data_IF_656073654620
#
_entry.id   IF_656073654620
#
_cell.length_a   1.000
_cell.length_b   1.000
_cell.length_c   1.000
_cell.angle_alpha   90.00
_cell.angle_beta   90.00
_cell.angle_gamma   90.00
#
_symmetry.space_group_name_H-M   'P 1'
#
loop_
_entity.id
_entity.type
_entity.pdbx_description
1 polymer ?
#
# COMPACT_ATOMS: atom_id res chain seq x y z
N UNK A 1 -15.84 9.37 8.74
CA UNK A 1 -16.93 8.86 7.41
C UNK A 1 -18.39 9.59 7.25
N UNK A 2 -18.45 10.01 8.47
CA UNK A 2 -20.12 10.42 8.18
C UNK A 2 -20.05 11.75 7.85
N UNK A 3 -18.83 12.62 8.93
CA UNK A 3 -18.30 14.34 8.00
C UNK A 3 -17.96 14.25 6.62
N UNK A 4 -17.53 12.96 6.42
CA UNK A 4 -16.91 13.09 4.83
C UNK A 4 -17.75 12.84 3.95
N UNK A 5 -18.73 12.19 4.18
CA UNK A 5 -20.47 11.85 3.62
C UNK A 5 -20.97 13.46 3.18
N UNK A 6 -21.21 13.65 4.56
CA UNK A 6 -21.94 14.99 4.54
C UNK A 6 -21.25 16.39 3.79
N UNK A 7 -19.92 16.19 3.78
CA UNK A 7 -19.52 17.11 3.08
C UNK A 7 -19.27 17.25 1.47
N UNK A 8 -18.95 15.50 0.74
CA UNK A 8 -18.87 15.05 -0.47
C UNK A 8 -20.41 15.33 -0.71
N UNK A 9 -21.63 14.98 -0.35
CA UNK A 9 -23.10 15.29 -0.44
C UNK A 9 -23.49 16.83 -0.47
N UNK A 10 -22.87 17.45 0.30
CA UNK A 10 -23.02 18.89 0.02
C UNK A 10 -22.18 19.47 -0.96
N UNK A 11 -21.17 18.97 -1.31
CA UNK A 11 -20.14 19.38 -2.62
C UNK A 11 -20.79 19.12 -3.90
N UNK A 12 -21.71 18.06 -3.61
CA UNK A 12 -22.41 17.25 -4.96
C UNK A 12 -23.26 18.35 -5.31
N UNK A 13 -24.32 18.56 -4.44
CA UNK A 13 -25.61 19.41 -4.41
C UNK A 13 -25.67 20.62 -4.90
N UNK A 14 -24.20 21.43 -4.65
CA UNK A 14 -23.72 22.62 -5.04
C UNK A 14 -22.93 22.27 -6.64
N UNK A 15 -22.45 21.87 -6.80
CA UNK A 15 -22.14 21.26 -8.20
C UNK A 15 -23.05 21.06 -8.98
N UNK A 16 -24.12 20.39 -8.85
CA UNK A 16 -25.15 19.21 -9.43
C UNK A 16 -26.09 20.79 -10.02
N UNK A 17 -25.75 22.13 -9.28
CA UNK A 17 -26.46 23.05 -9.69
C UNK A 17 -25.98 23.63 -10.94
N UNK A 18 -24.92 23.68 -10.80
CA UNK A 18 -24.05 24.32 -12.17
C UNK A 18 -24.20 23.43 -13.84
N UNK A 19 -24.33 22.18 -13.07
CA UNK A 19 -24.70 21.23 -14.78
C UNK A 19 -26.36 21.45 -15.33
N UNK A 20 -26.29 22.00 -16.09
CA UNK A 20 -28.00 21.42 -17.03
C UNK A 20 -28.26 20.41 -17.14
N UNK A 21 -29.25 19.85 -16.73
CA UNK A 21 -29.89 18.71 -16.91
C UNK A 21 -29.83 18.81 -18.59
N UNK A 22 -29.33 17.90 -18.93
CA UNK A 22 -29.05 17.38 -20.92
C UNK A 22 -27.71 16.29 -20.73
N UNK A 23 -28.70 15.13 -20.21
CA UNK A 23 -27.72 13.81 -20.34
C UNK A 23 -28.47 13.17 -20.54
N UNK A 24 -27.95 12.17 -21.69
CA UNK A 24 -28.86 10.83 -21.81
C UNK A 24 -28.71 10.16 -20.56
N UNK A 25 -29.95 9.69 -20.19
CA UNK A 25 -30.02 8.78 -18.93
C UNK A 25 -29.66 7.20 -19.39
N UNK A 26 -28.05 6.90 -19.08
CA UNK A 26 -27.51 5.65 -18.71
C UNK A 26 -28.21 4.49 -18.06
N UNK A 27 -29.30 3.46 -18.81
CA UNK A 27 -30.01 2.84 -18.59
C UNK A 27 -29.43 1.67 -17.58
N UNK A 28 -29.31 1.10 -16.41
CA UNK A 28 -28.91 0.82 -15.16
C UNK A 28 -27.55 1.23 -14.80
N UNK A 29 -27.45 2.54 -14.57
CA UNK A 29 -26.25 3.07 -14.39
C UNK A 29 -26.03 2.34 -12.92
N UNK A 30 -26.62 2.71 -11.97
CA UNK A 30 -26.77 2.42 -10.32
C UNK A 30 -26.51 0.23 -10.36
N UNK A 31 -26.70 -0.10 -11.37
CA UNK A 31 -26.37 -1.46 -11.19
C UNK A 31 -24.69 -2.13 -11.46
N UNK A 32 -24.36 -1.40 -12.84
CA UNK A 32 -23.08 -0.88 -12.69
C UNK A 32 -22.25 -0.08 -11.92
N UNK A 33 -22.36 1.00 -11.48
CA UNK A 33 -22.25 1.31 -10.29
C UNK A 33 -21.33 0.58 -8.94
N UNK A 34 -22.67 -0.38 -8.72
CA UNK A 34 -22.73 -1.15 -7.53
C UNK A 34 -21.62 -2.45 -7.74
N UNK A 35 -21.97 -3.10 -9.52
CA UNK A 35 -21.42 -4.04 -9.86
C UNK A 35 -19.37 -3.65 -9.70
N UNK A 36 -18.97 -2.77 -9.54
CA UNK A 36 -17.78 -2.37 -9.12
C UNK A 36 -17.31 -1.96 -7.83
N UNK A 37 -17.94 -0.83 -6.91
CA UNK A 37 -18.37 -0.12 -5.70
C UNK A 37 -18.71 -2.00 -4.61
N UNK A 38 -19.17 -2.39 -4.99
CA UNK A 38 -19.65 -3.47 -3.48
C UNK A 38 -18.34 -4.86 -3.86
N UNK A 39 -17.72 -5.38 -4.57
CA UNK A 39 -16.61 -6.24 -4.32
C UNK A 39 -15.38 -5.64 -4.32
N UNK A 40 -15.51 -4.17 -4.60
CA UNK A 40 -13.91 -3.50 -3.85
C UNK A 40 -14.77 -2.97 -2.14
N UNK A 41 -15.38 -2.37 -1.96
CA UNK A 41 -15.98 -2.45 -0.60
C UNK A 41 -15.73 -3.87 0.22
N UNK A 42 -16.25 -4.80 -0.37
CA UNK A 42 -16.10 -6.58 0.54
C UNK A 42 -14.76 -6.59 0.40
N UNK A 43 -13.52 -6.25 -0.01
CA UNK A 43 -12.51 -6.54 -0.27
C UNK A 43 -11.32 -5.34 0.68
N UNK A 44 -11.80 -4.11 0.66
CA UNK A 44 -11.41 -3.18 1.67
C UNK A 44 -11.89 -3.42 3.36
N UNK A 45 -13.02 -3.79 3.53
CA UNK A 45 -13.53 -5.12 4.94
C UNK A 45 -12.70 -5.79 5.10
N UNK A 46 -12.54 -6.91 4.15
CA UNK A 46 -12.18 -7.98 4.77
C UNK A 46 -10.84 -7.75 4.55
N UNK A 47 -9.88 -7.30 3.87
CA UNK A 47 -8.33 -6.27 4.38
C UNK A 47 -8.37 -6.07 5.80
N UNK A 48 -9.36 -4.77 5.86
CA UNK A 48 -9.16 -3.88 7.28
C UNK A 48 -9.36 -4.96 8.49
N UNK A 49 -10.04 -5.98 8.14
CA UNK A 49 -10.76 -6.93 9.38
C UNK A 49 -9.19 -7.95 9.69
N UNK A 50 -8.64 -8.37 8.87
CA UNK A 50 -7.69 -9.12 8.52
C UNK A 50 -5.91 -8.24 9.77
N UNK A 51 -6.45 -7.25 8.73
CA UNK A 51 -5.09 -6.52 9.46
C UNK A 51 -5.64 -6.23 10.97
N UNK A 52 -7.03 -5.77 11.23
CA UNK A 52 -6.73 -5.80 12.87
C UNK A 52 -7.21 -6.90 13.66
N UNK A 53 -7.02 -7.68 13.13
CA UNK A 53 -7.28 -9.47 13.81
C UNK A 53 -5.70 -9.65 13.99
N UNK A 54 -4.48 -9.50 12.32
CA UNK A 54 -3.14 -9.40 12.77
C UNK A 54 -2.88 -8.93 14.23
N UNK A 55 -3.14 -7.85 13.87
CA UNK A 55 -2.82 -6.53 15.09
C UNK A 55 -3.23 -6.92 16.82
N UNK A 56 -4.29 -7.58 16.58
CA UNK A 56 -4.83 -8.36 18.35
C UNK A 56 -3.55 -9.62 18.53
N UNK A 57 -3.32 -10.32 17.10
CA UNK A 57 -2.49 -11.55 17.73
C UNK A 57 -1.24 -11.13 17.69
N UNK A 58 -0.58 -10.53 17.07
CA UNK A 58 0.87 -9.60 17.58
C UNK A 58 1.14 -9.71 19.27
N UNK A 59 0.42 -9.02 20.01
CA UNK A 59 0.69 -9.07 21.29
C UNK A 59 0.99 -10.51 22.12
N UNK A 60 -0.39 -11.45 21.57
CA UNK A 60 -0.62 -12.61 21.87
C UNK A 60 0.41 -13.36 21.51
N UNK A 61 0.71 -13.64 20.86
CA UNK A 61 1.86 -14.35 19.91
C UNK A 61 2.84 -13.79 21.00
N UNK A 62 3.62 -12.74 20.94
CA UNK A 62 4.77 -12.29 22.21
C UNK A 62 4.34 -12.93 23.05
N UNK A 63 3.52 -12.61 23.68
CA UNK A 63 3.20 -12.98 24.94
C UNK A 63 3.18 -14.76 25.16
N UNK A 64 2.95 -15.83 24.31
CA UNK A 64 3.03 -16.81 24.26
C UNK A 64 4.29 -17.42 23.82
N UNK A 65 5.49 -16.22 23.24
CA UNK A 65 6.96 -16.71 23.36
C UNK A 65 7.89 -16.55 24.65
N UNK A 66 6.96 -16.64 25.75
CA UNK A 66 7.43 -16.42 26.85
C UNK A 66 8.15 -14.74 27.27
N UNK A 67 7.94 -13.70 26.73
CA UNK A 67 7.73 -12.81 27.19
C UNK A 67 6.47 -12.12 28.08
N UNK A 68 6.61 -11.12 28.86
CA UNK A 68 5.49 -10.91 29.91
C UNK A 68 5.17 -9.74 29.27
N UNK A 69 3.76 -9.58 29.68
CA UNK A 69 2.53 -9.00 28.94
C UNK A 69 2.84 -7.48 28.68
N UNK A 70 3.61 -6.76 29.65
CA UNK A 70 3.85 -5.56 29.34
C UNK A 70 5.19 -5.22 28.26
N UNK A 71 6.28 -6.62 28.50
CA UNK A 71 7.31 -6.58 27.47
C UNK A 71 7.06 -7.01 25.79
N UNK A 72 5.90 -7.97 25.91
CA UNK A 72 5.66 -7.80 24.12
C UNK A 72 4.34 -6.53 23.68
N UNK A 73 4.02 -5.93 24.93
CA UNK A 73 3.30 -4.73 24.18
C UNK A 73 4.20 -3.48 24.32
N UNK A 74 5.30 -3.41 24.77
CA UNK A 74 6.20 -2.27 24.69
C UNK A 74 7.31 -2.75 23.16
N UNK A 75 7.04 -4.14 23.25
CA UNK A 75 8.08 -4.84 21.84
C UNK A 75 6.89 -4.45 20.63
N UNK A 76 5.66 -4.38 20.66
CA UNK A 76 5.07 -4.34 19.69
C UNK A 76 4.95 -2.54 19.68
N UNK A 77 4.59 -1.86 20.90
CA UNK A 77 4.30 -0.24 20.59
C UNK A 77 5.91 0.34 19.84
N UNK A 78 6.75 -0.40 20.06
CA UNK A 78 7.95 0.07 19.85
C UNK A 78 8.38 -0.06 17.62
N UNK A 79 7.80 -0.86 17.71
CA UNK A 79 7.63 -1.16 16.21
C UNK A 79 6.92 -0.37 15.58
N UNK A 80 5.53 -0.73 15.81
CA UNK A 80 4.32 -0.20 15.19
C UNK A 80 4.45 1.16 15.39
N UNK A 81 4.24 2.14 16.68
CA UNK A 81 4.28 2.95 17.23
C UNK A 81 5.14 3.97 17.06
N UNK A 82 6.70 3.38 16.68
CA UNK A 82 7.86 4.03 16.74
C UNK A 82 8.62 4.31 15.32
N UNK A 83 8.84 2.98 15.73
CA UNK A 83 9.96 2.77 14.12
C UNK A 83 8.95 3.03 12.61
N UNK A 84 8.26 2.05 12.82
CA UNK A 84 7.04 2.06 11.31
C UNK A 84 6.69 3.69 11.06
N UNK A 85 6.30 4.18 11.98
CA UNK A 85 6.11 5.81 11.35
C UNK A 85 6.93 6.30 10.86
N UNK A 86 8.36 6.47 11.29
CA UNK A 86 9.19 7.20 10.61
C UNK A 86 9.50 6.86 9.29
N UNK A 87 9.74 5.17 9.54
CA UNK A 87 10.30 4.36 8.27
C UNK A 87 9.16 4.97 7.11
N UNK A 88 7.92 5.09 7.34
CA UNK A 88 6.70 4.84 6.67
C UNK A 88 6.84 6.72 6.16
N UNK A 89 7.06 7.30 6.76
CA UNK A 89 7.12 9.30 6.51
C UNK A 89 7.37 9.62 5.15
N UNK A 90 8.50 9.53 4.42
CA UNK A 90 8.86 10.00 3.29
C UNK A 90 7.95 9.51 2.06
N UNK A 91 7.43 7.92 2.68
CA UNK A 91 6.63 7.77 1.30
C UNK A 91 5.20 8.30 1.36
N UNK A 92 4.90 9.55 1.94
CA UNK A 92 3.93 10.51 1.75
C UNK A 92 3.60 11.19 0.45
N UNK A 93 5.33 11.20 0.35
CA UNK A 93 5.51 12.11 -1.01
C UNK A 93 5.55 11.22 -2.62
N UNK A 94 5.50 9.80 -2.03
CA UNK A 94 5.28 8.54 -3.18
C UNK A 94 3.63 8.63 -3.40
N UNK A 95 2.74 8.27 -2.29
CA UNK A 95 1.45 8.39 -1.98
C UNK A 95 0.74 9.14 -2.93
N UNK A 96 1.55 10.68 -3.23
CA UNK A 96 0.69 11.89 -3.62
C UNK A 96 1.32 11.57 -5.43
N UNK A 97 2.34 11.52 -5.29
CA UNK A 97 2.97 10.93 -6.63
C UNK A 97 2.45 9.99 -7.66
N UNK A 98 2.04 9.03 -6.65
CA UNK A 98 0.89 7.82 -6.85
C UNK A 98 -0.32 8.36 -7.41
N UNK A 99 -0.82 9.29 -7.12
CA UNK A 99 -2.38 9.59 -6.98
C UNK A 99 -2.50 10.67 -8.40
N UNK A 100 -1.18 11.48 -8.17
CA UNK A 100 -1.21 12.22 -9.41
C UNK A 100 -1.29 11.25 -10.98
N UNK A 101 -0.49 10.40 -10.14
CA UNK A 101 0.05 9.61 -11.64
C UNK A 101 -1.30 8.87 -12.36
N UNK A 102 -2.33 7.94 -11.80
CA UNK A 102 -3.86 7.37 -11.86
C UNK A 102 -4.43 7.92 -13.00
N UNK A 103 -5.09 9.72 -13.35
CA UNK A 103 -5.46 9.96 -14.22
C UNK A 103 -4.47 10.01 -15.48
N UNK A 104 -2.73 10.24 -15.37
CA UNK A 104 -1.93 9.95 -16.47
C UNK A 104 -2.10 9.10 -16.96
N UNK A 105 -2.09 8.02 -16.54
CA UNK A 105 -1.87 6.69 -17.09
C UNK A 105 -3.46 6.31 -17.71
N UNK A 106 -4.49 6.39 -16.65
CA UNK A 106 -5.61 6.24 -17.36
C UNK A 106 -5.98 6.81 -19.10
N UNK A 107 -5.13 8.02 -18.87
CA UNK A 107 -5.30 9.06 -19.90
C UNK A 107 -4.79 7.93 -21.16
N UNK A 108 -3.40 7.89 -21.13
CA UNK A 108 -2.71 7.24 -21.66
C UNK A 108 -3.09 5.83 -22.40
N UNK A 109 -3.79 5.19 -21.77
CA UNK A 109 -4.10 3.45 -21.73
C UNK A 109 -5.48 4.10 -22.42
N UNK A 110 -6.67 4.88 -22.46
CA UNK A 110 -7.25 4.89 -23.45
C UNK A 110 -7.89 5.72 -24.59
N UNK A 111 -6.15 6.34 -24.55
CA UNK A 111 -5.57 7.05 -25.57
C UNK A 111 -5.05 6.11 -26.47
N UNK A 112 -4.49 4.78 -26.46
CA UNK A 112 -3.93 3.79 -27.10
C UNK A 112 -2.34 4.08 -27.17
N UNK A 113 -1.85 4.39 -26.14
CA UNK A 113 -0.52 5.03 -26.35
C UNK A 113 0.32 4.36 -25.51
N UNK A 114 0.41 3.10 -25.96
CA UNK A 114 1.44 2.21 -24.65
C UNK A 114 2.91 2.24 -24.82
N UNK A 115 3.41 2.90 -25.54
CA UNK A 115 5.01 3.44 -25.66
C UNK A 115 4.83 4.26 -24.82
N UNK A 116 3.87 5.47 -24.51
CA UNK A 116 4.20 6.07 -22.91
C UNK A 116 3.93 5.70 -21.80
N UNK A 117 3.12 5.02 -21.64
CA UNK A 117 2.58 3.71 -20.98
C UNK A 117 3.91 3.32 -20.35
N UNK A 118 4.97 2.16 -20.78
CA UNK A 118 5.78 2.07 -20.50
C UNK A 118 7.15 2.62 -20.24
N UNK A 119 7.54 3.47 -20.69
CA UNK A 119 8.31 4.62 -20.54
C UNK A 119 7.56 5.52 -19.30
N UNK A 120 6.92 5.79 -18.98
CA UNK A 120 6.51 6.48 -17.70
C UNK A 120 6.51 5.73 -16.39
N UNK A 121 5.63 4.35 -16.42
CA UNK A 121 6.23 3.11 -15.70
C UNK A 121 7.48 2.79 -14.96
N UNK A 122 8.43 2.92 -16.34
CA UNK A 122 10.00 2.86 -16.42
C UNK A 122 10.55 3.41 -15.49
N UNK A 123 10.13 4.72 -15.62
CA UNK A 123 10.79 6.11 -15.33
C UNK A 123 10.14 6.35 -14.36
N UNK A 124 9.01 6.64 -13.52
CA UNK A 124 8.58 6.20 -12.38
C UNK A 124 9.28 4.93 -11.14
N UNK A 125 8.89 3.84 -11.62
CA UNK A 125 9.84 3.05 -10.93
C UNK A 125 11.11 2.94 -10.61
N UNK A 126 12.21 3.73 -11.72
CA UNK A 126 13.44 4.09 -11.04
C UNK A 126 13.54 5.29 -10.18
N UNK A 127 12.98 6.09 -10.49
CA UNK A 127 12.98 7.29 -9.82
C UNK A 127 12.39 7.03 -8.07
N UNK A 128 11.23 6.55 -8.15
CA UNK A 128 10.94 5.69 -6.89
C UNK A 128 11.70 4.33 -6.26
N UNK A 129 12.73 3.79 -6.88
CA UNK A 129 14.37 3.08 -6.49
C UNK A 129 15.05 4.17 -6.18
N UNK A 130 15.32 5.39 -6.89
CA UNK A 130 16.49 5.90 -6.25
C UNK A 130 16.65 6.66 -5.15
N UNK A 131 15.01 7.15 -5.02
CA UNK A 131 14.20 7.99 -3.66
C UNK A 131 14.38 6.83 -2.55
N UNK A 132 13.86 5.75 -2.54
CA UNK A 132 13.82 4.50 -1.71
C UNK A 132 14.79 4.94 -1.37
N UNK A 133 15.85 4.05 -1.79
CA UNK A 133 17.27 4.28 -1.79
C UNK A 133 18.29 5.26 -0.79
N UNK A 134 17.90 6.48 -1.11
CA UNK A 134 18.45 7.31 -0.79
C UNK A 134 18.17 7.49 0.62
N UNK A 135 16.45 7.07 0.65
CA UNK A 135 16.02 7.05 1.96
C UNK A 135 16.32 6.31 3.32
N UNK A 136 16.78 4.95 2.53
CA UNK A 136 17.27 3.94 3.60
C UNK A 136 18.29 3.83 3.86
N UNK A 137 19.70 4.37 3.00
CA UNK A 137 20.68 4.89 3.80
C UNK A 137 20.71 6.17 4.56
N UNK A 138 20.07 6.82 4.29
CA UNK A 138 19.66 8.01 5.46
C UNK A 138 19.17 7.19 6.93
N UNK A 139 18.07 6.17 6.83
CA UNK A 139 17.96 5.70 7.29
C UNK A 139 18.54 4.85 8.36
N UNK A 140 19.46 4.20 7.84
CA UNK A 140 20.23 3.82 8.67
C UNK A 140 21.46 4.25 9.01
N UNK A 141 22.12 5.49 8.34
CA UNK A 141 22.80 6.45 9.53
C UNK A 141 22.01 7.15 10.49
N UNK A 142 21.49 7.59 10.23
CA UNK A 142 20.34 8.54 11.36
C UNK A 142 19.65 7.75 11.99
N UNK A 143 19.88 6.39 12.09
CA UNK A 143 18.55 5.30 13.10
C UNK A 143 18.90 6.00 14.25
N UNK A 144 19.76 5.98 15.05
CA UNK A 144 20.64 6.11 16.28
C UNK A 144 19.87 7.73 16.87
N UNK A 145 20.17 8.79 16.16
CA UNK A 145 20.20 10.34 16.40
C UNK A 145 18.52 10.52 16.31
N UNK A 146 17.83 9.64 14.93
CA UNK A 146 16.15 9.48 14.90
C UNK A 146 15.50 8.86 16.27
N UNK A 147 15.94 7.91 16.52
CA UNK A 147 15.18 7.06 17.54
C UNK A 147 15.64 7.81 19.00
N UNK A 148 16.37 8.89 19.39
CA UNK A 148 16.86 9.22 20.53
C UNK A 148 16.18 10.84 20.51
N UNK A 149 16.15 11.46 19.45
CA UNK A 149 15.60 12.67 19.08
C UNK A 149 14.30 12.75 19.18
N UNK A 150 13.77 11.56 18.60
CA UNK A 150 12.53 11.57 18.51
C UNK A 150 11.20 10.99 19.87
N UNK A 151 11.69 10.09 20.20
CA UNK A 151 11.40 8.88 20.99
C UNK A 151 12.04 8.81 22.50
N UNK A 152 13.20 9.14 22.63
CA UNK A 152 13.66 9.35 23.56
C UNK A 152 14.50 7.69 23.89
N UNK A 153 14.32 6.90 22.95
CA UNK A 153 14.60 5.66 22.81
C UNK A 153 15.88 5.27 21.81
N UNK A 154 16.36 4.07 22.15
CA UNK A 154 17.54 3.61 22.19
C UNK A 154 17.09 2.26 21.27
N UNK A 155 16.10 1.51 21.25
CA UNK A 155 15.25 0.54 20.83
C UNK A 155 14.63 1.03 19.61
N UNK A 156 14.04 2.17 19.46
CA UNK A 156 13.07 3.03 18.35
C UNK A 156 14.06 2.74 17.34
N UNK A 157 15.54 3.28 17.77
CA UNK A 157 16.86 3.84 16.75
C UNK A 157 17.04 2.31 16.13
N UNK A 158 17.18 0.99 16.86
CA UNK A 158 17.32 -0.07 16.74
C UNK A 158 16.71 -0.91 15.78
N UNK A 159 15.22 -0.60 16.01
CA UNK A 159 14.49 -1.40 14.88
C UNK A 159 13.78 0.08 13.63
N UNK A 160 14.65 1.00 13.52
CA UNK A 160 14.76 2.10 12.21
C UNK A 160 15.74 1.31 11.35
N UNK A 161 17.06 1.00 12.06
CA UNK A 161 17.89 0.40 11.54
C UNK A 161 17.39 -1.20 11.01
N UNK A 162 16.83 -1.93 11.86
CA UNK A 162 16.58 -2.89 11.23
C UNK A 162 15.32 -2.95 10.46
N UNK A 163 14.44 -1.83 9.64
CA UNK A 163 13.43 -2.16 9.16
C UNK A 163 14.15 -0.61 7.84
N UNK A 164 15.02 -0.27 7.77
CA UNK A 164 15.39 1.05 6.98
C UNK A 164 16.09 0.21 5.43
N UNK A 165 16.62 -1.65 5.41
CA UNK A 165 16.69 -2.33 4.47
C UNK A 165 15.31 -2.39 3.42
N UNK A 166 13.98 -2.72 4.50
CA UNK A 166 12.62 -3.13 3.82
C UNK A 166 12.29 -2.04 2.90
N UNK A 167 12.38 -0.34 3.25
CA UNK A 167 12.21 0.62 2.76
C UNK A 167 12.04 0.05 1.13
N UNK A 168 13.70 0.17 0.33
CA UNK A 168 12.87 0.29 -0.80
C UNK A 168 12.07 -0.66 -1.51
N UNK A 169 11.57 -1.95 -1.05
CA UNK A 169 10.61 -2.62 -1.45
C UNK A 169 9.68 -2.16 -0.97
N UNK A 170 9.25 -1.77 0.29
CA UNK A 170 7.87 -1.09 0.61
C UNK A 170 7.66 0.40 -0.28
N UNK A 171 8.74 1.10 -0.27
CA UNK A 171 8.03 2.55 -0.91
C UNK A 171 7.84 1.77 -2.36
N UNK A 172 8.38 0.73 -3.63
CA UNK A 172 8.28 0.24 -4.64
C UNK A 172 6.82 -0.66 -4.66
N UNK A 173 6.44 -0.93 -3.91
CA UNK A 173 4.86 -1.76 -3.68
C UNK A 173 4.20 -0.09 -3.84
N UNK A 174 4.40 0.36 -2.95
CA UNK A 174 3.22 1.89 -3.15
C UNK A 174 3.49 2.83 -4.72
N UNK A 175 4.30 2.72 -5.32
CA UNK A 175 4.26 3.27 -6.71
C UNK A 175 3.46 2.07 -7.30
N UNK A 176 3.90 0.91 -7.61
CA UNK A 176 3.22 -0.18 -8.10
C UNK A 176 1.64 -0.41 -8.02
N UNK A 177 1.38 0.01 -7.38
CA UNK A 177 0.09 -0.39 -6.55
C UNK A 177 -0.91 0.92 -7.09
N UNK A 178 -0.16 2.19 -7.03
CA UNK A 178 -0.54 3.42 -7.95
C UNK A 178 -0.46 3.11 -9.38
N UNK A 179 0.25 2.43 -9.98
CA UNK A 179 0.42 2.33 -11.33
C UNK A 179 -0.65 1.03 -11.50
N UNK A 180 -1.04 -0.03 -10.79
CA UNK A 180 -2.17 -0.55 -11.17
C UNK A 180 -3.36 -0.25 -10.94
N UNK A 181 -3.50 0.40 -10.26
CA UNK A 181 -4.89 1.16 -10.17
C UNK A 181 -5.31 2.29 -11.70
N UNK A 182 -3.79 2.98 -11.86
CA UNK A 182 -4.43 3.81 -13.34
C UNK A 182 -4.63 2.90 -14.22
N UNK A 183 -3.73 1.52 -14.09
CA UNK A 183 -4.22 0.59 -15.48
C UNK A 183 -5.64 0.30 -15.64
N UNK A 184 -6.12 0.55 -14.56
CA UNK A 184 -8.02 -0.20 -14.10
C UNK A 184 -7.37 -1.59 -13.45
N UNK A 185 -6.46 -2.02 -13.16
CA UNK A 185 -6.40 -3.21 -12.30
C UNK A 185 -6.90 -2.78 -10.78
N UNK A 186 -7.61 -2.15 -10.13
CA UNK A 186 -8.33 -1.72 -8.98
C UNK A 186 -7.96 -3.31 -8.36
N UNK A 187 -9.34 -4.15 -8.91
CA UNK A 187 -9.93 -5.47 -8.18
C UNK A 187 -8.81 -6.15 -8.25
N UNK A 188 -7.81 -6.69 -8.64
CA UNK A 188 -6.83 -7.46 -8.84
C UNK A 188 -5.79 -7.17 -7.64
N UNK A 189 -5.37 -5.66 -7.68
CA UNK A 189 -4.47 -5.27 -6.55
C UNK A 189 -4.90 -5.39 -5.20
N UNK A 190 -6.55 -5.29 -5.20
CA UNK A 190 -7.17 -5.76 -3.77
C UNK A 190 -7.07 -7.05 -3.35
N UNK A 191 -7.23 -7.70 -4.39
CA UNK A 191 -7.27 -9.56 -4.07
C UNK A 191 -5.91 -9.30 -3.65
N UNK A 192 -4.86 -9.16 -4.17
CA UNK A 192 -3.28 -9.38 -3.50
C UNK A 192 -3.47 -8.59 -2.07
N UNK A 193 -3.62 -6.93 -2.17
CA UNK A 193 -3.55 -6.80 -0.60
C UNK A 193 -4.79 -8.24 0.43
N UNK A 194 -5.59 -8.37 0.05
CA UNK A 194 -6.44 -9.62 1.04
C UNK A 194 -5.54 -10.81 1.16
N UNK A 195 -5.41 -11.28 -0.18
CA UNK A 195 -3.84 -12.38 -0.17
C UNK A 195 -2.56 -12.43 0.96
N UNK A 196 -2.05 -11.11 0.80
CA UNK A 196 -1.13 -10.61 1.87
C UNK A 196 -1.86 -10.74 3.19
N UNK A 197 -2.77 -9.77 3.59
CA UNK A 197 -3.44 -9.66 4.90
C UNK A 197 -3.70 -11.00 5.70
N UNK A 198 -4.01 -11.78 4.66
CA UNK A 198 -4.32 -13.57 5.03
C UNK A 198 -3.13 -13.96 5.57
N UNK A 199 -2.09 -14.07 4.45
CA UNK A 199 -0.55 -14.43 5.21
C UNK A 199 0.19 -13.70 6.09
N UNK A 200 -0.26 -12.82 6.21
CA UNK A 200 0.30 -11.75 7.94
C UNK A 200 -0.41 -12.35 8.81
N UNK A 201 -1.59 -12.91 9.00
CA UNK A 201 -2.65 -13.34 9.90
C UNK A 201 -1.71 -15.00 10.05
N UNK A 202 -1.67 -15.50 9.38
CA UNK A 202 -1.07 -17.00 9.25
C UNK A 202 -0.05 -17.03 9.83
N UNK A 203 0.99 -16.04 9.54
CA UNK A 203 2.56 -16.12 9.65
C UNK A 203 2.33 -15.54 11.09
N UNK A 204 2.31 -14.62 11.33
CA UNK A 204 2.07 -14.35 12.46
C UNK A 204 1.47 -15.13 13.81
N UNK A 205 0.32 -15.94 13.40
CA UNK A 205 -0.05 -17.40 14.45
C UNK A 205 0.79 -18.14 14.36
N UNK A 206 1.15 -18.79 13.66
CA UNK A 206 2.43 -19.78 13.61
C UNK A 206 3.61 -19.12 13.91
N UNK A 207 4.13 -18.14 13.74
CA UNK A 207 5.43 -17.39 14.06
C UNK A 207 6.07 -17.11 15.15
N UNK A 208 5.15 -16.14 15.44
CA UNK A 208 5.56 -15.30 16.88
C UNK A 208 5.28 -16.43 18.17
N UNK A 209 5.09 -17.27 18.36
CA UNK A 209 4.87 -17.73 19.55
C UNK A 209 5.98 -18.72 19.84
N UNK A 210 6.60 -18.91 18.66
CA UNK A 210 8.27 -20.12 18.96
C UNK A 210 9.62 -18.92 18.43
N UNK A 211 8.75 -17.60 18.11
CA UNK A 211 10.12 -17.07 17.16
C UNK A 211 10.59 -15.48 18.29
N UNK A 212 8.98 -15.21 18.88
CA UNK A 212 8.93 -13.62 19.93
C UNK A 212 8.93 -12.30 18.56
N UNK A 213 10.13 -11.48 19.16
CA UNK A 213 9.93 -10.15 18.23
C UNK A 213 11.00 -10.48 16.70
N UNK A 214 12.21 -11.83 16.77
CA UNK A 214 12.37 -11.58 15.75
C UNK A 214 11.38 -12.15 14.87
N UNK A 215 10.37 -12.99 15.05
CA UNK A 215 9.50 -14.05 14.25
C UNK A 215 8.74 -12.45 13.40
N UNK A 216 8.48 -11.84 14.23
CA UNK A 216 7.47 -10.78 13.60
C UNK A 216 8.01 -10.11 13.00
N UNK A 217 9.62 -9.63 12.95
CA UNK A 217 10.49 -9.18 11.93
C UNK A 217 10.63 -9.89 10.53
N UNK A 218 10.67 -11.27 10.72
CA UNK A 218 10.93 -11.90 9.20
C UNK A 218 9.02 -11.83 8.63
N UNK A 219 8.03 -12.26 9.21
CA UNK A 219 6.76 -12.11 8.91
C UNK A 219 6.76 -10.59 8.42
N UNK A 220 7.18 -9.60 8.69
CA UNK A 220 7.40 -8.17 7.94
C UNK A 220 7.83 -8.15 6.65
N UNK A 221 8.70 -8.48 6.89
CA UNK A 221 10.15 -8.71 5.39
C UNK A 221 9.32 -9.95 4.65
N UNK A 222 9.09 -10.84 5.06
CA UNK A 222 8.26 -11.90 3.98
C UNK A 222 6.90 -11.61 3.49
N UNK A 223 6.11 -10.83 4.46
CA UNK A 223 4.74 -10.07 3.60
C UNK A 223 5.53 -9.05 2.48
N UNK A 224 6.03 -8.15 2.88
CA UNK A 224 6.23 -7.59 1.72
C UNK A 224 6.71 -7.68 0.60
N UNK A 225 8.06 -8.43 1.04
CA UNK A 225 8.78 -9.23 -1.05
C UNK A 225 7.16 -9.72 -1.28
N UNK A 226 6.79 -10.69 -0.70
CA UNK A 226 5.59 -11.21 -1.46
C UNK A 226 4.70 -10.55 -2.30
N UNK A 227 4.02 -9.61 -1.40
CA UNK A 227 3.75 -8.41 -1.58
C UNK A 227 3.80 -7.74 -2.74
N UNK A 228 5.00 -7.40 -3.02
CA UNK A 228 5.70 -6.60 -3.61
C UNK A 228 5.56 -7.86 -5.36
N UNK A 229 6.16 -8.41 -4.83
CA UNK A 229 6.42 -9.49 -5.84
C UNK A 229 5.50 -9.99 -7.09
N UNK A 230 4.12 -9.91 -6.27
CA UNK A 230 2.95 -10.56 -6.75
C UNK A 230 2.67 -9.11 -7.63
N UNK A 231 2.28 -7.98 -7.07
CA UNK A 231 1.99 -6.51 -7.71
C UNK A 231 2.89 -6.87 -8.78
N UNK A 232 3.68 -6.38 -8.54
CA UNK A 232 5.24 -6.06 -9.76
C UNK A 232 5.15 -6.70 -10.48
N UNK A 233 4.67 -8.40 -10.61
CA UNK A 233 4.26 -9.10 -11.65
C UNK A 233 3.45 -9.05 -12.26
N UNK A 234 1.86 -8.24 -11.65
CA UNK A 234 0.93 -8.12 -12.20
C UNK A 234 1.01 -7.03 -12.84
N UNK A 235 1.83 -5.73 -12.89
CA UNK A 235 2.33 -4.91 -13.34
C UNK A 235 2.66 -4.79 -14.61
N UNK A 236 3.71 -6.06 -14.25
CA UNK A 236 4.43 -6.39 -15.72
C UNK A 236 3.87 -6.87 -16.77
N UNK A 237 2.87 -7.97 -15.86
CA UNK A 237 1.93 -8.24 -17.79
C UNK A 237 1.07 -7.58 -18.05
N UNK A 238 0.44 -6.44 -16.88
CA UNK A 238 -0.12 -5.83 -17.75
C UNK A 238 0.28 -4.73 -18.46
N UNK A 239 1.26 -4.26 -18.42
CA UNK A 239 1.91 -2.95 -19.19
C UNK A 239 2.39 -3.75 -20.38
N UNK A 240 2.88 -5.19 -20.28
CA UNK A 240 2.84 -5.77 -21.42
C UNK A 240 1.85 -6.07 -22.16
N UNK A 241 0.56 -6.56 -21.81
CA UNK A 241 -0.71 -7.02 -22.76
C UNK A 241 -0.86 -5.39 -23.07
N UNK A 242 -1.14 -4.42 -22.72
CA UNK A 242 -1.19 -2.98 -23.18
C UNK A 242 -0.18 -2.58 -24.53
N UNK A 243 0.70 -3.24 -24.73
CA UNK A 243 1.67 -3.18 -25.51
C UNK A 243 1.24 -4.23 -27.03
N UNK A 244 0.79 -5.54 -26.47
CA UNK A 244 0.26 -6.38 -27.41
C UNK A 244 -0.89 -6.19 -28.06
N UNK A 245 -1.88 -5.14 -27.97
CA UNK A 245 -3.36 -5.10 -28.11
C UNK A 245 -2.86 -3.47 -28.90
N UNK A 246 -2.16 -3.30 -29.50
CA UNK A 246 -1.25 -2.26 -30.10
C UNK A 246 -1.54 -2.63 -31.65
N UNK A 247 -2.50 -2.28 -32.22
CA UNK A 247 -2.81 -2.91 -34.04
C UNK A 247 -1.33 -2.53 -34.54
N UNK A 248 -0.51 -2.60 -35.11
CA UNK A 248 0.48 -1.82 -36.55
C UNK A 248 -0.78 -0.62 -36.74
N UNK A 249 -0.21 1.01 -37.06
CA UNK A 249 -1.14 1.78 -37.80
C UNK A 249 -1.18 1.00 -39.17
N UNK A 250 -2.08 0.96 -39.62
CA UNK A 250 -2.41 0.92 -41.43
C UNK A 250 -1.77 2.11 -42.02
#
# INVERSE_FOLDING_TARGET
DAVSLLMMTAMYALDRRKYRRGGDTVPHLTRRMLAVALPLAVSAYARTSLTTLEHLLIPRGLKSAGLTADRALEGYGIVHGMALPVVLFPSCLLYALADLLVPELTTAQVSGRCGDIRRLVRTLLYRCLLFACGTAVLLLAFSGPLGRLIYHSDDAGRFIRLLAPLVPVMYLDTVTDGCLRGLGQQTRCMAINVLDATLGVVLVWALLPRFGLAGYLFVLYFNECVNFTLSFTLLLRTVRRCCADEKPPA
#
